data_IF_754723138333
#
_entry.id   IF_754723138333
#
_cell.length_a   1.000
_cell.length_b   1.000
_cell.length_c   1.000
_cell.angle_alpha   90.00
_cell.angle_beta   90.00
_cell.angle_gamma   90.00
#
_symmetry.space_group_name_H-M   'P 1'
#
loop_
_entity.id
_entity.type
_entity.pdbx_description
1 polymer ?
#
# COMPACT_ATOMS: atom_id res chain seq x y z
N UNK A 1 -1.66 -12.72 16.44
CA UNK A 1 -1.92 -11.87 15.36
C UNK A 1 -1.86 -10.95 14.85
N UNK A 2 -0.59 -10.55 13.64
CA UNK A 2 -0.57 -9.09 13.35
C UNK A 2 -1.15 -8.82 11.59
N UNK A 3 -1.48 -7.68 11.33
CA UNK A 3 -2.26 -7.34 10.29
C UNK A 3 -1.05 -6.63 9.62
N UNK A 4 -0.85 -6.76 8.52
CA UNK A 4 -0.02 -5.79 6.88
C UNK A 4 -1.15 -5.53 6.44
N UNK A 5 -0.90 -3.88 6.41
CA UNK A 5 -1.50 -3.11 5.20
C UNK A 5 -0.65 -2.89 4.42
N UNK A 6 -0.28 -3.55 3.08
CA UNK A 6 0.29 -2.72 1.88
C UNK A 6 -0.67 -2.36 0.81
N UNK A 7 0.41 -1.46 0.53
CA UNK A 7 -0.25 -0.28 -0.99
C UNK A 7 1.04 0.20 -1.96
N UNK A 8 0.96 -0.10 -3.22
CA UNK A 8 1.39 0.49 -4.07
C UNK A 8 1.28 1.90 -4.37
N UNK A 9 1.86 3.08 -4.16
CA UNK A 9 1.97 4.21 -5.16
C UNK A 9 2.31 5.54 -4.20
N UNK A 10 1.68 6.49 -4.48
CA UNK A 10 1.74 7.73 -3.99
C UNK A 10 1.18 7.55 -2.13
N UNK A 11 1.50 8.78 -1.40
CA UNK A 11 0.83 9.08 0.12
C UNK A 11 -0.87 9.16 -0.28
N UNK A 12 -1.55 8.67 0.59
CA UNK A 12 -2.86 8.97 0.28
C UNK A 12 -3.21 10.53 0.07
N UNK A 13 -4.29 10.79 -0.61
CA UNK A 13 -4.94 11.57 -1.15
C UNK A 13 -5.34 12.19 0.36
N UNK A 14 -5.45 13.87 0.65
CA UNK A 14 -5.33 14.09 1.93
C UNK A 14 -7.07 14.06 2.48
N UNK A 15 -8.13 14.23 1.34
CA UNK A 15 -9.48 13.59 1.98
C UNK A 15 -9.57 11.69 2.54
N UNK A 16 -8.85 11.34 2.34
CA UNK A 16 -8.35 10.10 2.71
C UNK A 16 -7.93 9.26 4.37
N UNK A 17 -6.93 10.55 4.22
CA UNK A 17 -6.37 10.06 5.36
C UNK A 17 -6.94 9.90 6.62
N UNK A 18 -7.87 11.19 7.10
CA UNK A 18 -8.29 11.21 8.30
C UNK A 18 -8.82 9.89 8.55
N UNK A 19 -10.02 9.30 7.27
CA UNK A 19 -10.57 7.62 7.56
C UNK A 19 -9.41 6.75 7.51
N UNK A 20 -8.62 6.85 6.69
CA UNK A 20 -7.67 5.92 7.49
C UNK A 20 -6.64 5.27 8.57
N UNK A 21 -6.76 6.88 9.53
CA UNK A 21 -5.92 6.82 10.34
C UNK A 21 -6.85 6.43 11.47
N UNK A 22 -8.45 6.86 11.52
CA UNK A 22 -9.30 6.58 12.23
C UNK A 22 -9.60 5.17 12.56
N UNK A 23 -9.72 4.68 11.39
CA UNK A 23 -9.85 3.30 11.15
C UNK A 23 -8.49 2.08 11.55
N UNK A 24 -6.97 2.62 11.01
CA UNK A 24 -6.14 2.03 11.13
C UNK A 24 -6.05 1.98 13.06
N UNK A 25 -6.46 3.33 13.67
CA UNK A 25 -6.16 3.34 15.52
C UNK A 25 -7.08 2.19 15.92
N UNK A 26 -8.38 2.02 14.96
CA UNK A 26 -9.56 1.39 15.72
C UNK A 26 -8.92 -0.14 15.63
N UNK A 27 -8.67 -0.50 14.36
CA UNK A 27 -7.44 -1.63 14.18
C UNK A 27 -6.87 -2.08 14.96
N UNK A 28 -5.77 -0.85 15.46
CA UNK A 28 -4.55 -1.41 16.32
C UNK A 28 -4.88 -2.08 17.81
N UNK A 29 -6.14 -1.40 18.38
CA UNK A 29 -6.88 -1.96 19.61
C UNK A 29 -7.05 -3.66 19.35
N UNK A 30 -6.70 -4.54 18.51
CA UNK A 30 -7.33 -5.55 18.39
C UNK A 30 -6.18 -6.18 18.23
N UNK A 31 -5.28 -5.83 16.77
CA UNK A 31 -4.41 -6.70 16.42
C UNK A 31 -2.91 -5.58 16.45
N UNK A 32 -2.28 -5.79 16.16
CA UNK A 32 -0.54 -5.54 15.59
C UNK A 32 -0.94 -5.46 13.96
N UNK A 33 -0.95 -3.67 14.06
CA UNK A 33 -1.41 -3.34 12.73
C UNK A 33 -0.14 -2.63 12.09
N UNK A 34 0.27 -3.25 10.53
CA UNK A 34 1.58 -2.35 10.12
C UNK A 34 1.26 -1.70 8.76
N UNK A 35 1.49 -0.76 8.41
CA UNK A 35 1.34 -0.19 7.38
C UNK A 35 2.87 0.04 6.34
N UNK A 36 2.84 -0.59 5.01
CA UNK A 36 3.79 -0.36 3.70
C UNK A 36 3.42 0.46 2.78
N UNK A 37 3.57 1.16 2.67
CA UNK A 37 3.61 2.12 1.31
C UNK A 37 4.99 1.94 0.54
N UNK A 38 4.73 0.96 -0.45
CA UNK A 38 6.22 0.64 -1.59
C UNK A 38 6.10 2.00 -2.28
N UNK A 39 6.78 1.75 -3.54
CA UNK A 39 6.68 3.25 -4.59
C UNK A 39 6.25 2.68 -5.74
N UNK A 40 5.99 3.12 -6.73
CA UNK A 40 4.90 2.73 -8.00
C UNK A 40 6.40 2.10 -8.89
N UNK A 41 6.02 1.34 -9.55
CA UNK A 41 7.26 0.74 -10.88
C UNK A 41 7.78 2.22 -11.44
N UNK A 42 8.93 2.59 -11.71
CA UNK A 42 9.65 3.28 -12.49
C UNK A 42 9.10 2.89 -13.99
N UNK A 43 8.72 4.12 -14.54
CA UNK A 43 8.52 3.68 -16.34
C UNK A 43 7.41 3.27 -16.31
N UNK A 44 6.53 3.23 -15.02
CA UNK A 44 4.81 2.67 -15.39
C UNK A 44 3.93 3.50 -16.77
N UNK A 45 4.42 4.44 -17.07
CA UNK A 45 3.42 4.94 -18.33
C UNK A 45 4.10 4.63 -19.70
N UNK A 46 5.03 3.42 -19.47
CA UNK A 46 5.86 2.80 -20.93
C UNK A 46 5.60 1.71 -20.79
N UNK A 47 4.71 1.13 -19.92
CA UNK A 47 4.71 -0.19 -19.23
C UNK A 47 3.29 -0.89 -20.18
N UNK A 48 3.20 -2.17 -20.58
CA UNK A 48 1.88 -2.77 -20.53
C UNK A 48 1.06 -2.92 -19.07
N UNK A 49 -0.15 -2.93 -18.74
CA UNK A 49 -1.21 -3.14 -17.89
C UNK A 49 -0.55 -4.57 -17.00
N UNK A 50 -0.13 -5.39 -17.72
CA UNK A 50 0.35 -6.84 -17.34
C UNK A 50 1.95 -6.74 -16.82
N UNK A 51 2.65 -5.71 -17.24
CA UNK A 51 3.96 -5.86 -17.25
C UNK A 51 4.27 -4.83 -15.47
N UNK A 52 3.45 -3.79 -15.93
CA UNK A 52 3.44 -3.18 -14.34
C UNK A 52 2.73 -4.04 -13.07
N UNK A 53 1.82 -4.79 -13.18
CA UNK A 53 1.46 -6.23 -12.22
C UNK A 53 2.49 -6.97 -11.75
N UNK A 54 3.11 -7.39 -13.09
CA UNK A 54 4.67 -8.45 -12.80
C UNK A 54 5.43 -7.32 -11.46
N UNK A 55 5.77 -6.06 -11.95
CA UNK A 55 6.76 -5.95 -11.13
C UNK A 55 6.08 -5.31 -9.73
N UNK A 56 5.19 -4.90 -9.76
CA UNK A 56 4.28 -4.72 -9.16
C UNK A 56 4.34 -5.99 -7.45
N UNK A 57 3.90 -7.22 -8.44
CA UNK A 57 4.31 -8.71 -7.31
C UNK A 57 5.94 -8.61 -7.01
N UNK A 58 6.56 -8.46 -7.59
CA UNK A 58 8.00 -8.82 -7.86
C UNK A 58 8.84 -7.59 -6.60
N UNK A 59 7.93 -6.20 -6.43
CA UNK A 59 8.34 -5.43 -5.24
C UNK A 59 7.58 -5.51 -3.76
N UNK A 60 6.51 -6.30 -3.81
CA UNK A 60 5.67 -6.77 -2.67
C UNK A 60 6.57 -8.70 -1.95
N UNK A 61 6.99 -9.20 -3.00
CA UNK A 61 7.43 -10.73 -2.67
C UNK A 61 9.23 -10.69 -2.41
N UNK A 62 9.95 -9.45 -2.52
CA UNK A 62 11.07 -9.31 -2.01
C UNK A 62 11.36 -9.42 -0.58
#
# INVERSE_FOLDING_TARGET
>A
MRICLWAIGKSHEPYVKSGTDTFTKRLSHYFKTEWTLLPAPKHSGMLSELDIRKREADVILE
#
